data_IF_833457708488
#
_entry.id   IF_833457708488
#
_cell.length_a   1.000
_cell.length_b   1.000
_cell.length_c   1.000
_cell.angle_alpha   90.00
_cell.angle_beta   90.00
_cell.angle_gamma   90.00
#
_symmetry.space_group_name_H-M   'P 1'
#
loop_
_entity.id
_entity.type
_entity.pdbx_description
1 polymer ?
#
# COMPACT_ATOMS: atom_id res chain seq x y z
N UNK A 1 -10.08 -2.95 -3.99
CA UNK A 1 -8.76 -2.34 -4.15
C UNK A 1 -7.84 -2.39 -4.19
N UNK A 2 -7.67 -3.43 -3.11
CA UNK A 2 -6.13 -4.23 -2.83
C UNK A 2 -5.45 -4.62 -4.75
N UNK A 3 -7.08 -5.35 -5.53
CA UNK A 3 -6.58 -5.69 -7.07
C UNK A 3 -6.39 -4.71 -7.83
N UNK A 4 -6.62 -3.57 -7.23
CA UNK A 4 -6.13 -2.46 -8.59
C UNK A 4 -4.64 -2.16 -8.20
N UNK A 5 -4.24 -1.74 -6.60
CA UNK A 5 -2.67 -1.63 -6.57
C UNK A 5 -2.13 -2.90 -6.94
N UNK A 6 -2.33 -4.33 -6.63
CA UNK A 6 -1.97 -4.89 -7.32
C UNK A 6 -1.63 -4.89 -9.04
N UNK A 7 -2.16 -4.91 -9.52
CA UNK A 7 -2.38 -4.52 -11.10
C UNK A 7 -1.33 -3.53 -11.16
N UNK A 8 -1.52 -2.29 -10.69
CA UNK A 8 -0.36 -1.35 -10.66
C UNK A 8 0.89 -1.93 -10.76
N UNK A 9 1.40 -2.20 -9.70
CA UNK A 9 2.80 -2.84 -9.35
C UNK A 9 2.80 -4.03 -10.16
N UNK A 10 2.42 -4.84 -10.91
CA UNK A 10 2.34 -5.50 -11.71
C UNK A 10 2.39 -5.14 -13.24
N UNK A 11 1.57 -4.21 -13.31
CA UNK A 11 1.84 -3.31 -15.04
C UNK A 11 3.22 -2.95 -14.95
N UNK A 12 3.95 -2.30 -13.92
CA UNK A 12 5.28 -1.74 -14.05
C UNK A 12 6.07 -2.93 -14.23
N UNK A 13 6.09 -4.21 -12.85
CA UNK A 13 6.99 -5.13 -13.75
C UNK A 13 6.86 -5.92 -14.59
N UNK A 14 5.96 -6.08 -15.32
CA UNK A 14 5.77 -6.17 -16.58
C UNK A 14 6.41 -5.73 -17.59
N UNK A 15 6.63 -4.05 -17.38
CA UNK A 15 7.12 -3.36 -18.27
C UNK A 15 8.58 -3.44 -17.98
N UNK A 16 9.35 -3.12 -16.95
CA UNK A 16 10.65 -3.32 -16.44
C UNK A 16 11.03 -4.90 -16.56
N UNK A 17 10.60 -6.10 -16.37
CA UNK A 17 11.18 -7.10 -16.18
C UNK A 17 11.54 -7.90 -14.84
N UNK A 18 11.17 -9.21 -14.67
CA UNK A 18 11.00 -9.53 -12.71
C UNK A 18 12.56 -9.53 -12.51
N UNK A 19 13.82 -9.51 -13.32
CA UNK A 19 15.19 -9.65 -12.99
C UNK A 19 15.61 -8.33 -12.45
N UNK A 20 15.24 -7.23 -13.69
CA UNK A 20 15.31 -5.22 -13.67
C UNK A 20 14.46 -5.23 -12.08
N UNK A 21 13.02 -5.85 -12.21
CA UNK A 21 12.63 -4.92 -10.98
C UNK A 21 13.06 -5.47 -9.70
N UNK A 22 13.36 -6.73 -9.27
CA UNK A 22 14.29 -7.36 -8.19
C UNK A 22 15.30 -6.30 -8.18
N UNK A 23 16.24 -6.17 -8.84
CA UNK A 23 17.78 -5.67 -8.76
C UNK A 23 17.60 -4.48 -8.13
N UNK A 24 16.69 -3.45 -9.11
CA UNK A 24 16.65 -2.09 -8.80
C UNK A 24 15.85 -1.46 -7.81
N UNK A 25 14.99 -2.44 -7.54
CA UNK A 25 13.60 -1.92 -6.18
C UNK A 25 14.37 -2.00 -5.06
N UNK A 26 15.22 -3.22 -4.79
CA UNK A 26 15.55 -3.98 -3.44
C UNK A 26 15.04 -4.62 -2.95
N UNK A 27 13.58 -5.01 -3.70
CA UNK A 27 12.41 -5.95 -3.41
C UNK A 27 12.69 -7.48 -3.94
N UNK A 28 12.58 -8.59 -2.67
CA UNK A 28 13.06 -9.75 -3.26
C UNK A 28 12.61 -10.72 -3.96
N UNK A 29 13.46 -11.50 -4.88
CA UNK A 29 13.07 -11.65 -6.38
C UNK A 29 12.24 -12.35 -6.52
N UNK A 30 12.07 -13.68 -5.55
CA UNK A 30 10.48 -14.75 -5.61
C UNK A 30 9.14 -13.90 -5.30
N UNK A 31 9.50 -12.74 -4.31
CA UNK A 31 8.69 -12.02 -4.41
C UNK A 31 7.76 -11.01 -5.40
N UNK A 32 8.84 -10.62 -6.35
CA UNK A 32 8.66 -9.88 -7.65
C UNK A 32 7.89 -10.80 -8.72
N UNK A 33 8.80 -12.42 -8.17
CA UNK A 33 8.46 -13.40 -9.65
C UNK A 33 6.77 -13.68 -9.43
N UNK A 34 6.38 -13.40 -8.08
CA UNK A 34 5.02 -14.14 -7.76
C UNK A 34 3.99 -13.12 -8.32
N UNK A 35 4.43 -11.46 -7.87
CA UNK A 35 3.76 -10.29 -8.25
C UNK A 35 3.42 -10.64 -10.27
N UNK A 36 4.26 -10.97 -10.64
CA UNK A 36 4.33 -11.19 -12.16
C UNK A 36 3.73 -12.17 -12.68
N UNK A 37 3.71 -13.73 -11.68
CA UNK A 37 2.87 -14.82 -12.51
C UNK A 37 1.47 -14.12 -12.02
N UNK A 38 1.14 -12.52 -11.18
CA UNK A 38 -0.45 -12.32 -10.89
C UNK A 38 -0.56 -13.14 -9.93
N UNK A 39 -0.32 -13.82 -8.53
CA UNK A 39 -0.30 -13.52 -7.74
C UNK A 39 -0.75 -12.86 -6.77
N UNK A 40 -0.85 -13.00 -5.26
CA UNK A 40 -0.95 -11.65 -3.97
C UNK A 40 -0.54 -12.11 -2.96
N UNK A 41 0.79 -12.15 -3.34
CA UNK A 41 1.59 -12.37 -2.09
C UNK A 41 1.52 -10.74 -0.97
N UNK A 42 2.37 -11.63 0.07
CA UNK A 42 2.10 -10.17 1.37
C UNK A 42 3.13 -9.78 0.85
N UNK A 43 2.50 -8.70 1.17
CA UNK A 43 3.92 -7.32 0.20
C UNK A 43 3.54 -5.69 1.47
N UNK A 44 4.71 -5.00 1.24
CA UNK A 44 4.78 -3.97 2.01
C UNK A 44 4.69 -2.76 1.46
N UNK A 45 3.47 -1.67 1.72
CA UNK A 45 3.80 -0.64 1.10
C UNK A 45 4.63 0.04 0.59
N UNK A 46 5.81 0.01 1.50
CA UNK A 46 7.25 0.29 1.19
C UNK A 46 7.86 -0.32 -0.17
N UNK A 47 7.44 -1.53 -0.16
CA UNK A 47 8.26 -2.52 -1.39
C UNK A 47 7.12 -2.61 -2.78
N UNK A 48 5.88 -2.32 -2.49
CA UNK A 48 5.41 -2.04 -3.56
C UNK A 48 5.55 -0.19 -4.17
N UNK A 49 5.97 0.50 -3.36
CA UNK A 49 6.25 1.85 -3.51
C UNK A 49 7.86 2.01 -4.58
N UNK A 50 8.79 0.97 -3.80
CA UNK A 50 9.59 0.60 -4.93
C UNK A 50 9.48 -0.11 -6.08
N UNK A 51 8.91 -0.83 -6.51
CA UNK A 51 8.35 -1.46 -7.67
C UNK A 51 7.99 -0.28 -8.38
N UNK A 52 6.98 0.43 -8.02
CA UNK A 52 5.98 1.40 -9.01
C UNK A 52 7.40 2.82 -9.60
N UNK A 53 8.00 3.07 -8.49
CA UNK A 53 9.33 4.50 -8.58
C UNK A 53 10.07 3.48 -10.03
N UNK A 54 9.80 2.28 -10.17
CA UNK A 54 10.61 1.93 -11.57
C UNK A 54 10.27 2.48 -13.15
N UNK A 55 8.91 2.65 -12.97
CA UNK A 55 8.36 3.75 -14.24
C UNK A 55 8.40 5.51 -13.88
N UNK A 56 8.74 6.16 -14.84
CA UNK A 56 8.68 7.37 -14.82
C UNK A 56 7.27 7.94 -14.57
N UNK A 57 6.08 7.32 -15.08
CA UNK A 57 4.81 7.82 -14.63
C UNK A 57 4.06 7.93 -12.98
N UNK A 58 5.70 7.27 -11.87
CA UNK A 58 5.66 7.51 -10.66
C UNK A 58 6.47 8.52 -10.28
N UNK A 59 6.43 8.88 -9.09
CA UNK A 59 7.48 9.28 -8.62
C UNK A 59 8.36 8.34 -7.68
N UNK A 60 9.43 8.92 -7.23
CA UNK A 60 9.95 8.04 -6.26
C UNK A 60 9.48 7.47 -4.91
N UNK A 61 9.84 6.25 -4.15
CA UNK A 61 9.30 5.50 -3.87
C UNK A 61 8.82 6.30 -2.37
N UNK A 62 9.67 7.23 -1.61
CA UNK A 62 9.53 7.89 -0.19
C UNK A 62 8.39 9.04 -0.71
N UNK A 63 8.63 9.31 -1.81
CA UNK A 63 7.16 10.68 -2.22
C UNK A 63 5.87 9.86 -2.38
N UNK A 64 5.41 8.96 -2.87
CA UNK A 64 4.63 7.85 -3.17
C UNK A 64 4.04 7.24 -1.55
N UNK A 65 5.04 6.52 -0.74
CA UNK A 65 4.85 6.32 1.03
C UNK A 65 3.99 7.61 1.36
N UNK A 66 4.44 8.88 1.46
CA UNK A 66 4.24 9.94 1.80
C UNK A 66 3.29 10.52 1.57
N UNK A 67 3.21 10.40 0.27
CA UNK A 67 1.68 11.39 -0.22
C UNK A 67 -0.04 10.23 0.27
N UNK A 68 0.81 8.93 -0.01
CA UNK A 68 -0.14 7.82 0.19
C UNK A 68 -0.60 8.15 2.07
N UNK A 69 0.31 8.42 3.03
CA UNK A 69 -0.10 8.25 4.70
C UNK A 69 -0.81 9.69 4.56
N UNK A 70 -0.71 10.98 3.77
CA UNK A 70 -1.36 12.19 4.02
C UNK A 70 -2.98 11.77 3.46
N UNK A 71 -2.71 11.35 2.27
CA UNK A 71 -4.24 10.95 1.53
C UNK A 71 -5.03 9.91 2.63
N UNK A 72 -4.29 9.13 3.51
CA UNK A 72 -5.10 8.49 4.59
C UNK A 72 -5.95 9.27 5.58
N UNK A 73 -4.99 10.16 6.11
CA UNK A 73 -5.46 11.38 6.99
C UNK A 73 -5.93 12.21 7.01
N UNK A 74 -5.96 12.96 5.73
CA UNK A 74 -6.91 13.59 5.01
C UNK A 74 -8.31 13.05 4.90
N UNK A 75 -8.24 11.67 4.25
CA UNK A 75 -9.72 10.87 4.12
C UNK A 75 -9.95 10.94 5.44
N UNK A 76 -9.45 10.56 6.37
CA UNK A 76 -9.61 9.95 8.53
C UNK A 76 -10.68 11.50 8.53
N UNK A 77 -9.46 12.65 8.35
CA UNK A 77 -10.10 14.03 8.82
C UNK A 77 -11.63 14.41 7.83
N UNK A 78 -11.90 13.90 6.57
CA UNK A 78 -13.22 14.75 6.38
C UNK A 78 -13.83 13.59 6.67
N UNK A 79 -14.04 12.47 7.31
CA UNK A 79 -14.72 11.63 7.64
C UNK A 79 -15.24 11.64 9.01
N UNK A 80 -14.30 12.10 9.67
CA UNK A 80 -14.22 12.24 11.23
C UNK A 80 -13.96 11.09 11.83
N UNK A 81 -13.14 9.94 10.81
CA UNK A 81 -12.92 9.16 11.49
C UNK A 81 -11.56 8.90 12.52
N UNK A 82 -11.63 8.16 13.45
CA UNK A 82 -10.53 7.86 14.35
C UNK A 82 -10.09 6.72 14.04
N UNK A 83 -8.08 6.35 14.86
CA UNK A 83 -8.24 5.02 14.57
C UNK A 83 -8.64 3.84 15.18
N UNK A 84 -9.62 4.09 16.34
CA UNK A 84 -10.18 2.73 17.17
C UNK A 84 -11.19 2.60 16.58
N UNK A 85 -11.96 3.36 15.78
CA UNK A 85 -13.12 3.31 14.21
C UNK A 85 -12.85 2.39 13.78
N UNK A 86 -11.67 2.84 13.24
CA UNK A 86 -11.06 2.15 11.97
C UNK A 86 -10.76 0.61 12.20
N UNK A 87 -9.93 0.41 13.29
CA UNK A 87 -9.75 -0.35 14.53
C UNK A 87 -10.47 -1.79 14.33
N UNK A 88 -11.90 -0.79 14.86
CA UNK A 88 -13.33 -2.13 15.33
C UNK A 88 -13.72 -2.08 14.24
N UNK A 89 -13.62 -1.91 12.97
CA UNK A 89 -14.59 -2.11 11.23
C UNK A 89 -13.84 -2.72 10.41
N UNK A 90 -11.90 -2.73 10.79
CA UNK A 90 -11.25 -3.82 9.86
C UNK A 90 -11.03 -4.89 10.46
N UNK A 91 -11.07 -5.92 9.69
CA UNK A 91 -10.92 -7.17 10.00
C UNK A 91 -9.44 -7.70 9.81
N UNK A 92 -8.65 -7.01 10.52
CA UNK A 92 -7.13 -6.84 10.37
C UNK A 92 -6.41 -7.41 11.97
N UNK A 93 -7.08 -7.68 12.60
CA UNK A 93 -6.51 -7.74 14.14
C UNK A 93 -5.40 -6.73 14.80
N UNK A 94 -5.99 -5.97 14.37
CA UNK A 94 -4.85 -4.51 14.80
C UNK A 94 -5.45 -3.53 15.92
N UNK A 95 -4.68 -3.54 16.55
CA UNK A 95 -5.38 -2.02 17.81
C UNK A 95 -5.16 -0.80 16.98
N UNK A 96 -6.05 -0.03 17.48
CA UNK A 96 -5.96 1.35 17.22
C UNK A 96 -4.75 2.02 17.17
N UNK A 97 -3.86 1.52 17.97
CA UNK A 97 -2.30 1.99 18.15
C UNK A 97 -1.21 1.66 16.85
N UNK A 98 -1.53 0.28 16.81
CA UNK A 98 -1.20 0.15 15.23
C UNK A 98 -1.62 0.34 14.29
N UNK A 99 -2.39 0.46 14.50
CA UNK A 99 -2.88 1.54 12.94
C UNK A 99 -2.35 3.13 12.87
N UNK A 100 -2.51 3.65 13.96
CA UNK A 100 -1.89 4.82 14.24
C UNK A 100 -0.54 5.32 13.78
N UNK A 101 -0.16 3.91 14.57
CA UNK A 101 1.52 3.84 14.11
C UNK A 101 2.02 3.33 12.58
N UNK A 102 1.17 2.65 11.90
CA UNK A 102 1.04 2.72 10.33
C UNK A 102 1.42 4.00 9.53
N UNK A 103 0.14 4.80 10.46
CA UNK A 103 -0.34 5.98 9.21
C UNK A 103 0.89 7.02 9.82
N UNK A 104 1.73 6.61 11.10
CA UNK A 104 2.54 7.72 11.33
C UNK A 104 4.26 7.06 10.67
N UNK A 105 4.19 6.01 9.94
CA UNK A 105 5.28 5.64 9.54
C UNK A 105 6.30 5.05 10.52
N UNK A 106 5.88 4.70 11.72
CA UNK A 106 6.41 3.86 12.80
C UNK A 106 6.42 2.51 12.71
N UNK A 107 5.79 1.74 12.08
CA UNK A 107 5.70 0.37 11.65
C UNK A 107 5.08 0.28 9.80
N UNK A 108 5.90 -0.72 9.59
CA UNK A 108 5.27 -1.02 8.04
C UNK A 108 3.76 -1.76 8.09
N UNK A 109 3.58 -0.97 7.01
CA UNK A 109 2.05 -1.60 6.89
C UNK A 109 1.86 -2.63 5.51
N UNK A 110 1.12 -3.61 5.80
CA UNK A 110 1.38 -4.68 4.13
C UNK A 110 -0.42 -3.94 2.75
N UNK A 111 -0.08 -3.81 2.13
CA UNK A 111 -0.99 -3.66 0.91
C UNK A 111 -2.48 -4.46 0.97
N UNK A 112 -2.54 -5.53 2.40
CA UNK A 112 -3.70 -5.92 2.55
C UNK A 112 -4.34 -4.93 3.49
N UNK A 113 -3.67 -4.48 4.64
CA UNK A 113 -3.80 -3.47 5.55
C UNK A 113 -4.35 -2.56 4.94
N UNK A 114 -3.46 -1.56 4.01
CA UNK A 114 -3.44 -0.58 3.41
C UNK A 114 -5.21 -0.62 2.98
N UNK A 115 -5.39 -1.48 1.72
CA UNK A 115 -6.35 -1.95 1.28
C UNK A 115 -7.61 -1.84 1.87
N UNK A 116 -7.46 -2.35 3.00
CA UNK A 116 -8.65 -2.37 3.78
C UNK A 116 -9.75 -0.80 4.80
N UNK A 117 -8.20 -0.80 5.25
CA UNK A 117 -8.28 0.76 5.67
C UNK A 117 -8.73 1.70 4.70
N UNK A 118 -7.67 2.14 3.69
CA UNK A 118 -8.21 2.88 2.72
C UNK A 118 -9.80 2.80 2.24
N UNK A 119 -10.04 1.71 1.78
CA UNK A 119 -11.57 1.33 1.33
C UNK A 119 -12.53 1.69 2.74
N UNK A 120 -12.36 1.26 3.77
CA UNK A 120 -12.99 1.96 5.14
C UNK A 120 -13.16 3.56 5.05
N UNK A 121 -12.14 3.88 4.75
CA UNK A 121 -12.15 5.41 4.67
C UNK A 121 -13.04 6.16 3.49
N UNK A 122 -12.76 5.19 2.18
CA UNK A 122 -13.81 6.15 1.36
C UNK A 122 -15.34 5.99 1.34
N UNK A 123 -15.29 4.39 1.42
CA UNK A 123 -16.64 4.32 2.10
C UNK A 123 -17.40 4.87 3.13
N UNK A 124 -16.63 5.91 4.00
CA UNK A 124 -17.35 6.50 5.02
C UNK A 124 -17.86 7.95 4.42
N UNK A 125 -16.36 8.17 3.61
CA UNK A 125 -16.12 9.58 2.88
C UNK A 125 -17.76 9.62 1.67
N UNK A 126 -17.79 8.73 1.12
CA UNK A 126 -19.18 8.75 0.26
C UNK A 126 -20.24 8.31 0.68
N UNK A 127 -20.78 8.78 2.10
CA UNK A 127 -22.09 9.41 2.79
C UNK A 127 -22.30 10.16 2.99
#
# INVERSE_FOLDING_TARGET
>A
MREAYERQIRDVVDGVGVETAAAESGVDADLVADVAAGEAPEMRVEEAAALLALSDDYPDSEAIVLELRDHLLLGMTTGVLDVDTIASNVELGLSGQEIQQALEGRNPMTLEQLAAIHRFIAERNDR
#
